data_IF_877395435248
#
_entry.id   IF_877395435248
#
_cell.length_a   1.000
_cell.length_b   1.000
_cell.length_c   1.000
_cell.angle_alpha   90.00
_cell.angle_beta   90.00
_cell.angle_gamma   90.00
#
_symmetry.space_group_name_H-M   'P 1'
#
loop_
_entity.id
_entity.type
_entity.pdbx_description
1 polymer ?
#
# COMPACT_ATOMS: atom_id res chain seq x y z
N UNK A 1 -15.44 -8.36 4.48
CA UNK A 1 -14.82 -8.19 5.79
C UNK A 1 -13.93 -7.20 6.47
N UNK A 2 -14.71 -6.48 7.64
CA UNK A 2 -14.11 -5.38 7.80
C UNK A 2 -12.47 -5.45 8.56
N UNK A 3 -11.50 -4.90 8.39
CA UNK A 3 -10.09 -5.61 8.92
C UNK A 3 -10.62 -4.96 10.34
N UNK A 4 -9.99 -5.83 11.01
CA UNK A 4 -9.59 -5.90 12.73
C UNK A 4 -8.24 -5.28 13.02
N UNK A 5 -8.67 -4.38 13.65
CA UNK A 5 -7.35 -3.23 14.00
C UNK A 5 -7.25 -4.15 15.83
N UNK A 6 -6.06 -4.00 15.90
CA UNK A 6 -5.09 -4.69 17.21
C UNK A 6 -5.31 -3.70 18.24
N UNK A 7 -5.91 -3.71 19.30
CA UNK A 7 -6.77 -2.96 20.49
C UNK A 7 -5.53 -2.31 21.27
N UNK A 8 -4.09 -2.58 20.70
CA UNK A 8 -2.52 -2.40 21.43
C UNK A 8 -1.52 -1.41 20.44
N UNK A 9 -2.09 -1.97 19.15
CA UNK A 9 -1.53 -1.20 18.02
C UNK A 9 -2.33 -0.73 17.25
N UNK A 10 -2.27 0.77 17.08
CA UNK A 10 -2.59 1.58 15.86
C UNK A 10 -2.19 1.86 14.75
N UNK A 11 -1.11 0.78 14.36
CA UNK A 11 0.17 1.27 13.36
C UNK A 11 0.03 -0.47 12.87
N UNK A 12 0.07 -0.14 11.57
CA UNK A 12 -0.16 -1.33 10.68
C UNK A 12 0.62 -1.28 9.48
N UNK A 13 0.98 -2.63 9.50
CA UNK A 13 2.33 -2.95 8.14
C UNK A 13 2.24 -3.21 7.04
N UNK A 14 2.51 -1.81 5.82
CA UNK A 14 1.94 -2.36 4.50
C UNK A 14 2.58 -3.13 3.69
N UNK A 15 2.27 -4.19 2.73
CA UNK A 15 2.99 -4.63 2.06
C UNK A 15 2.55 -5.02 0.98
N UNK A 16 3.73 -4.38 -0.23
CA UNK A 16 3.42 -3.68 -1.67
C UNK A 16 4.04 -4.89 -2.67
N UNK A 17 3.04 -6.17 -3.03
CA UNK A 17 2.99 -7.04 -4.12
C UNK A 17 3.04 -6.47 -5.33
N UNK A 18 4.56 -5.96 -6.64
CA UNK A 18 4.39 -5.38 -7.38
C UNK A 18 5.04 -7.01 -8.84
N UNK A 19 4.30 -6.90 -9.92
CA UNK A 19 4.83 -7.96 -10.29
C UNK A 19 6.07 -7.69 -10.99
N UNK A 20 6.80 -8.76 -10.79
CA UNK A 20 8.18 -8.72 -10.97
C UNK A 20 9.49 -8.01 -10.53
N UNK A 21 9.01 -7.44 -9.21
CA UNK A 21 9.58 -6.86 -8.05
C UNK A 21 9.40 -7.29 -6.76
N UNK A 22 10.73 -7.45 -6.25
CA UNK A 22 10.69 -8.29 -4.41
C UNK A 22 9.67 -7.45 -3.70
N UNK A 23 9.02 -8.18 -2.67
CA UNK A 23 7.94 -7.65 -1.81
C UNK A 23 8.37 -6.48 -1.47
N UNK A 24 7.91 -4.88 -1.53
CA UNK A 24 8.33 -3.84 -0.70
C UNK A 24 7.36 -4.19 0.64
N UNK A 25 8.02 -3.86 1.91
CA UNK A 25 7.28 -4.32 2.92
C UNK A 25 7.86 -2.82 4.18
N UNK A 26 6.71 -2.05 4.69
CA UNK A 26 6.92 -1.22 5.68
C UNK A 26 6.31 -1.28 6.77
N UNK A 27 7.19 -1.25 7.62
CA UNK A 27 6.16 -1.70 9.13
C UNK A 27 6.13 -0.23 10.11
N UNK A 28 5.05 -0.45 10.69
CA UNK A 28 3.97 0.80 11.33
C UNK A 28 3.57 1.49 9.93
N UNK A 29 3.19 1.70 9.00
CA UNK A 29 3.46 2.46 7.67
C UNK A 29 1.95 3.70 7.73
N UNK A 30 0.79 2.58 8.38
CA UNK A 30 -0.49 3.41 8.81
C UNK A 30 -0.96 3.45 9.79
N UNK A 31 -1.04 4.96 10.44
CA UNK A 31 -1.99 4.74 11.43
C UNK A 31 -3.56 4.98 11.54
N UNK A 32 -4.48 4.14 12.06
CA UNK A 32 -5.66 3.72 12.03
C UNK A 32 -6.34 4.54 13.24
N UNK A 33 -5.66 5.27 14.20
CA UNK A 33 -5.57 6.14 15.31
C UNK A 33 -6.28 4.81 16.29
N UNK A 34 -6.71 5.00 17.39
CA UNK A 34 -7.05 4.49 18.60
C UNK A 34 -8.57 4.63 18.78
N UNK A 35 -9.16 3.70 19.49
CA UNK A 35 -11.08 3.84 19.79
C UNK A 35 -11.57 5.41 20.16
N UNK A 36 -10.77 6.31 20.79
CA UNK A 36 -10.93 7.40 21.06
C UNK A 36 -10.55 8.52 19.52
N UNK A 37 -9.97 7.97 18.25
CA UNK A 37 -9.17 9.40 17.48
C UNK A 37 -9.01 8.28 16.10
N UNK A 38 -10.30 7.74 15.96
CA UNK A 38 -10.32 6.31 14.60
C UNK A 38 -9.96 7.50 13.38
N UNK A 39 -8.74 7.08 12.69
CA UNK A 39 -9.09 7.55 11.26
C UNK A 39 -10.34 7.40 10.38
N UNK A 40 -10.72 8.20 9.49
CA UNK A 40 -11.47 8.79 8.31
C UNK A 40 -10.75 7.89 7.46
N UNK A 41 -11.62 7.14 6.64
CA UNK A 41 -11.34 6.10 5.25
C UNK A 41 -10.90 7.05 4.38
N UNK A 42 -10.82 8.57 4.04
CA UNK A 42 -10.02 9.41 3.61
C UNK A 42 -8.84 9.50 4.36
N UNK A 43 -8.24 9.43 5.34
CA UNK A 43 -7.04 9.74 6.12
C UNK A 43 -6.59 8.90 5.75
N UNK A 44 -7.18 7.21 6.01
CA UNK A 44 -6.08 6.42 5.76
C UNK A 44 -5.79 5.75 4.06
N UNK A 45 -6.85 6.33 3.07
CA UNK A 45 -6.48 6.69 1.63
C UNK A 45 -4.89 7.42 1.17
N UNK A 46 -5.38 8.26 2.13
CA UNK A 46 -4.11 9.57 1.73
C UNK A 46 -3.12 8.80 2.10
N UNK A 47 -2.84 8.10 3.50
CA UNK A 47 -1.64 7.32 4.25
C UNK A 47 -0.98 6.67 3.16
N UNK A 48 -2.36 5.81 3.15
CA UNK A 48 -1.65 4.26 1.75
C UNK A 48 -1.35 5.40 0.31
N UNK A 49 -1.48 6.18 0.33
CA UNK A 49 -1.31 6.77 -1.21
C UNK A 49 0.36 7.48 -1.55
N UNK A 50 0.42 8.03 -0.36
CA UNK A 50 1.75 8.42 0.00
C UNK A 50 2.78 6.93 0.17
N UNK A 51 2.54 6.23 0.83
CA UNK A 51 3.56 5.04 0.65
C UNK A 51 3.36 4.19 -0.50
N UNK A 52 2.22 4.11 -1.53
CA UNK A 52 2.57 3.87 -2.67
C UNK A 52 3.82 4.87 -3.52
N UNK A 53 3.49 6.44 -3.08
CA UNK A 53 4.46 7.20 -3.99
C UNK A 53 5.76 7.13 -3.53
N UNK A 54 5.97 6.86 -2.13
CA UNK A 54 7.32 6.40 -1.70
C UNK A 54 7.87 4.47 -2.41
N UNK A 55 6.95 4.17 -2.15
CA UNK A 55 7.40 3.09 -3.20
C UNK A 55 7.78 2.89 -4.31
N UNK A 56 6.69 3.87 -5.17
CA UNK A 56 7.02 3.80 -6.82
C UNK A 56 8.34 4.76 -6.88
N UNK A 57 8.43 5.87 -6.77
CA UNK A 57 9.75 6.58 -6.22
C UNK A 57 11.36 5.64 -5.79
N UNK A 58 11.04 4.98 -5.23
CA UNK A 58 12.35 4.16 -4.54
C UNK A 58 12.67 2.63 -5.64
N UNK A 59 11.41 2.30 -6.29
CA UNK A 59 11.39 1.31 -7.43
C UNK A 59 11.44 1.59 -8.69
N UNK A 60 11.36 3.04 -9.23
CA UNK A 60 11.45 3.45 -10.68
C UNK A 60 12.19 3.29 -11.23
N UNK A 61 13.24 3.35 -10.40
CA UNK A 61 14.84 2.91 -11.55
C UNK A 61 15.19 1.17 -11.80
N UNK A 62 14.73 0.69 -11.04
CA UNK A 62 14.53 -1.14 -10.94
C UNK A 62 13.79 -1.39 -11.99
N UNK A 63 14.80 -2.20 -12.76
CA UNK A 63 13.83 -2.92 -13.76
C UNK A 63 13.21 -4.30 -13.41
N UNK A 64 12.16 -4.63 -12.73
CA UNK A 64 11.52 -5.83 -12.86
C UNK A 64 11.72 -6.57 -13.92
N UNK A 65 11.28 -8.21 -13.43
CA UNK A 65 11.22 -9.45 -14.03
C UNK A 65 10.14 -9.39 -15.23
N UNK A 66 8.80 -8.55 -15.54
CA UNK A 66 7.30 -9.12 -15.38
C UNK A 66 7.56 -7.02 -16.97
N UNK A 67 8.20 -7.25 -17.64
CA UNK A 67 8.10 -5.83 -18.35
C UNK A 67 6.72 -5.17 -18.66
N UNK A 68 5.31 -5.99 -18.71
CA UNK A 68 4.60 -5.14 -18.58
C UNK A 68 3.80 -3.93 -17.28
N UNK A 69 4.88 -4.71 -16.24
CA UNK A 69 4.54 -4.24 -14.84
C UNK A 69 6.15 -3.46 -14.39
N UNK A 70 7.05 -2.83 -15.10
CA UNK A 70 7.72 -2.09 -14.94
C UNK A 70 7.30 -0.72 -14.89
N UNK A 71 7.79 0.03 -14.05
CA UNK A 71 7.38 0.83 -13.03
C UNK A 71 7.85 2.12 -13.92
N UNK A 72 8.83 2.17 -14.69
CA UNK A 72 9.54 3.32 -15.50
C UNK A 72 8.57 3.40 -16.49
N UNK A 73 8.00 2.10 -17.00
CA UNK A 73 7.04 2.51 -18.16
C UNK A 73 5.50 2.97 -17.50
N UNK A 74 4.86 3.09 -16.17
CA UNK A 74 3.67 2.88 -15.87
C UNK A 74 3.63 4.39 -15.28
N UNK A 75 2.85 5.76 -15.74
CA UNK A 75 2.72 6.68 -15.27
C UNK A 75 2.30 6.63 -13.38
N UNK A 76 2.97 7.14 -12.37
CA UNK A 76 1.82 7.26 -11.17
C UNK A 76 0.58 7.83 -11.25
N UNK A 77 0.09 8.44 -11.87
CA UNK A 77 -1.12 9.16 -12.01
C UNK A 77 -1.93 8.20 -12.59
N UNK A 78 -1.70 7.23 -13.40
CA UNK A 78 -2.11 5.66 -13.98
C UNK A 78 -2.69 4.58 -12.97
N UNK A 79 -1.93 5.06 -11.86
CA UNK A 79 -1.93 3.87 -10.58
C UNK A 79 -3.00 4.43 -9.83
N UNK A 80 -4.21 3.15 -9.40
CA UNK A 80 -5.69 3.24 -8.74
C UNK A 80 -5.42 2.12 -8.19
N UNK A 81 -5.97 2.77 -6.28
CA UNK A 81 -6.11 2.03 -5.16
C UNK A 81 -7.11 1.45 -5.40
N UNK A 82 -7.48 0.06 -5.77
CA UNK A 82 -8.91 -0.38 -5.72
C UNK A 82 -9.45 -1.50 -4.74
N UNK A 83 -8.33 -1.96 -3.77
CA UNK A 83 -8.77 -2.47 -2.77
C UNK A 83 -7.62 -2.18 -1.53
N UNK A 84 -7.95 -2.66 -0.21
CA UNK A 84 -6.67 -2.55 1.01
C UNK A 84 -7.49 -4.05 1.88
N UNK A 85 -6.53 -4.66 1.34
CA UNK A 85 -6.73 -6.31 2.30
C UNK A 85 -6.22 -6.01 3.47
N UNK A 86 -6.85 -7.09 4.00
CA UNK A 86 -6.23 -7.51 5.48
C UNK A 86 -5.43 -8.86 5.41
N UNK A 87 -4.09 -8.78 5.47
CA UNK A 87 -3.55 -10.28 4.68
C UNK A 87 -3.11 -11.08 6.07
N UNK A 88 -2.61 -10.53 6.97
CA UNK A 88 -2.62 -10.87 8.49
C UNK A 88 -3.08 -9.79 9.76
N UNK A 89 -2.78 -10.44 10.64
CA UNK A 89 -3.21 -9.21 11.72
C UNK A 89 -2.16 -8.94 11.76
N UNK A 90 -3.00 -7.08 11.59
CA UNK A 90 -1.75 -5.84 11.88
C UNK A 90 -1.10 -5.56 10.73
N UNK A 91 -1.45 -6.20 9.72
CA UNK A 91 -0.64 -6.08 7.77
C UNK A 91 -1.95 -6.19 6.66
N UNK A 92 -1.40 -5.04 5.86
CA UNK A 92 -2.21 -4.69 5.14
C UNK A 92 -1.98 -4.72 3.85
N UNK A 93 -2.30 -5.36 2.81
CA UNK A 93 -1.70 -5.34 1.29
C UNK A 93 -2.92 -4.10 0.21
N UNK A 94 -2.56 -3.43 -0.14
CA UNK A 94 -3.10 -2.39 -1.10
C UNK A 94 -2.80 -3.47 -2.85
N UNK A 95 -4.07 -3.44 -3.07
CA UNK A 95 -4.28 -3.98 -4.51
C UNK A 95 -4.41 -3.08 -5.77
N UNK A 96 -3.41 -2.73 -6.57
CA UNK A 96 -3.05 -1.66 -6.86
C UNK A 96 -3.50 -2.27 -9.01
N UNK A 97 -4.23 -0.71 -9.64
CA UNK A 97 -4.51 -1.83 -10.89
C UNK A 97 -3.87 -0.43 -11.66
N UNK A 98 -3.29 -0.62 -12.92
CA UNK A 98 -2.88 0.83 -13.85
C UNK A 98 -4.23 0.44 -15.04
N UNK A 99 -4.15 1.80 -15.43
CA UNK A 99 -4.99 2.48 -16.77
C UNK A 99 -4.08 1.52 -17.70
N UNK A 100 -5.09 1.03 -18.73
CA UNK A 100 -5.11 0.67 -19.49
C UNK A 100 -5.38 1.15 -20.89
#
# INVERSE_FOLDING_TARGET
MRPTLSETNNRVTLRILWPGYEPWVLRNAIDVGGQQNARTLVHIANQVANRVREFYDNQRAVVGTEPDWNLSNIPFEDLYLVELRNVARGSWQPVICRRV
#
